data_IF_006024568097
#
_entry.id   IF_006024568097
#
_cell.length_a   1.000
_cell.length_b   1.000
_cell.length_c   1.000
_cell.angle_alpha   90.00
_cell.angle_beta   90.00
_cell.angle_gamma   90.00
#
_symmetry.space_group_name_H-M   'P 1'
#
loop_
_entity.id
_entity.type
_entity.pdbx_description
1 polymer ?
#
# COMPACT_ATOMS: atom_id res chain seq x y z
N UNK A 1 -9.13 -27.69 -21.59
CA UNK A 1 -9.23 -27.57 -22.42
C UNK A 1 -10.73 -27.26 -22.93
N UNK A 2 -10.98 -28.20 -22.40
CA UNK A 2 -12.97 -28.60 -22.91
C UNK A 2 -13.70 -27.21 -22.49
N UNK A 3 -13.43 -26.24 -21.76
CA UNK A 3 -14.55 -25.63 -21.12
C UNK A 3 -14.23 -24.19 -21.47
N UNK A 4 -13.02 -23.50 -21.69
CA UNK A 4 -12.23 -22.72 -22.55
C UNK A 4 -12.84 -22.53 -24.15
N UNK A 5 -13.13 -23.51 -24.82
CA UNK A 5 -14.02 -23.82 -26.03
C UNK A 5 -15.30 -23.50 -26.46
N UNK A 6 -16.06 -24.08 -24.90
CA UNK A 6 -17.55 -23.98 -24.66
C UNK A 6 -17.83 -22.54 -24.57
N UNK A 7 -17.24 -22.10 -23.49
CA UNK A 7 -16.92 -20.88 -23.16
C UNK A 7 -17.00 -19.35 -24.62
N UNK A 8 -16.39 -20.11 -25.50
CA UNK A 8 -15.67 -19.23 -26.51
C UNK A 8 -17.02 -19.55 -27.78
N UNK A 9 -17.50 -20.43 -27.66
CA UNK A 9 -18.84 -20.71 -28.76
C UNK A 9 -19.93 -20.40 -28.26
N UNK A 10 -20.00 -19.95 -27.22
CA UNK A 10 -21.27 -19.48 -26.37
C UNK A 10 -21.25 -17.60 -27.00
N UNK A 11 -21.95 -17.67 -28.26
CA UNK A 11 -21.92 -15.91 -28.72
C UNK A 11 -23.19 -14.99 -27.50
N UNK A 12 -22.74 -13.87 -27.37
CA UNK A 12 -23.87 -12.86 -26.55
C UNK A 12 -25.05 -13.83 -25.85
N UNK A 13 -24.27 -14.54 -24.66
CA UNK A 13 -24.50 -14.89 -23.65
C UNK A 13 -23.14 -14.99 -22.61
N UNK A 14 -23.68 -14.96 -20.74
CA UNK A 14 -22.88 -14.75 -20.07
C UNK A 14 -23.38 -15.94 -19.14
N UNK A 15 -24.24 -16.40 -19.04
CA UNK A 15 -24.65 -17.84 -17.79
C UNK A 15 -23.55 -18.43 -17.37
N UNK A 16 -22.85 -19.05 -18.31
CA UNK A 16 -21.30 -19.69 -18.04
C UNK A 16 -20.24 -18.80 -17.13
N UNK A 17 -20.33 -17.81 -16.87
CA UNK A 17 -19.32 -16.92 -15.99
C UNK A 17 -19.54 -17.32 -14.78
N UNK A 18 -20.27 -17.86 -13.95
CA UNK A 18 -20.29 -17.76 -12.62
C UNK A 18 -19.29 -19.82 -12.07
N UNK A 19 -19.73 -20.66 -13.45
CA UNK A 19 -19.04 -21.41 -13.53
C UNK A 19 -17.92 -21.28 -13.44
N UNK A 20 -17.38 -20.55 -14.69
CA UNK A 20 -16.08 -20.00 -14.57
C UNK A 20 -15.09 -19.58 -13.26
N UNK A 21 -16.21 -18.74 -12.92
CA UNK A 21 -15.86 -18.29 -11.28
C UNK A 21 -14.93 -19.29 -10.67
N UNK A 22 -16.03 -20.15 -10.19
CA UNK A 22 -15.53 -21.37 -9.44
C UNK A 22 -14.63 -22.09 -10.06
N UNK A 23 -14.51 -22.58 -11.04
CA UNK A 23 -13.17 -23.27 -11.64
C UNK A 23 -11.76 -22.10 -11.76
N UNK A 24 -11.94 -20.98 -11.85
CA UNK A 24 -11.00 -20.33 -11.83
C UNK A 24 -10.88 -20.24 -10.56
N UNK A 25 -10.77 -19.87 -9.40
CA UNK A 25 -11.12 -19.87 -7.76
C UNK A 25 -10.31 -21.35 -7.82
N UNK A 26 -11.04 -22.66 -8.02
CA UNK A 26 -10.67 -23.94 -7.64
C UNK A 26 -9.19 -24.48 -8.15
N UNK A 27 -9.17 -24.21 -9.63
CA UNK A 27 -7.70 -24.08 -9.86
C UNK A 27 -6.85 -23.72 -9.04
N UNK A 28 -6.44 -22.25 -8.89
CA UNK A 28 -5.71 -21.87 -8.32
C UNK A 28 -5.48 -22.27 -7.20
N UNK A 29 -6.33 -22.72 -6.20
CA UNK A 29 -6.43 -23.46 -4.67
C UNK A 29 -5.67 -24.55 -4.63
N UNK A 30 -6.45 -25.31 -5.89
CA UNK A 30 -5.34 -26.83 -6.27
C UNK A 30 -4.66 -26.72 -6.56
N UNK A 31 -3.76 -25.77 -7.59
CA UNK A 31 -2.26 -25.43 -8.08
C UNK A 31 -1.90 -24.99 -6.58
N UNK A 32 -1.99 -23.91 -5.88
CA UNK A 32 -1.31 -23.80 -4.64
C UNK A 32 -1.04 -25.08 -3.58
N UNK A 33 -2.21 -25.85 -3.65
CA UNK A 33 -1.68 -27.07 -2.90
C UNK A 33 -0.58 -28.20 -3.35
N UNK A 34 -0.92 -28.04 -4.70
CA UNK A 34 0.29 -28.89 -5.60
C UNK A 34 1.65 -28.24 -5.58
N UNK A 35 1.79 -27.14 -5.74
CA UNK A 35 2.67 -26.69 -5.32
C UNK A 35 3.63 -27.24 -3.46
N UNK A 36 2.65 -26.44 -2.89
CA UNK A 36 3.13 -27.47 -1.50
C UNK A 36 3.87 -28.84 -1.34
N UNK A 37 2.98 -29.29 -2.28
CA UNK A 37 3.79 -31.16 -2.17
C UNK A 37 4.42 -31.65 -3.11
N UNK A 38 5.16 -30.85 -3.93
CA UNK A 38 5.78 -30.47 -4.93
C UNK A 38 7.34 -30.20 -4.23
N UNK A 39 8.63 -30.92 -4.07
CA UNK A 39 10.18 -30.33 -3.74
C UNK A 39 10.50 -28.86 -4.10
N UNK A 40 9.93 -28.27 -3.22
CA UNK A 40 10.33 -26.30 -3.26
C UNK A 40 11.59 -26.18 -4.43
N UNK A 41 12.72 -27.13 -4.30
CA UNK A 41 13.93 -26.82 -4.59
C UNK A 41 13.83 -27.37 -5.94
N UNK A 42 13.25 -27.89 -6.79
CA UNK A 42 13.17 -28.11 -7.97
C UNK A 42 12.64 -27.34 -9.04
N UNK A 43 11.40 -26.77 -8.79
CA UNK A 43 10.65 -25.84 -9.14
C UNK A 43 9.87 -25.05 -8.35
N UNK A 44 9.74 -24.04 -8.10
CA UNK A 44 9.11 -23.57 -7.18
C UNK A 44 7.95 -22.86 -8.28
N UNK A 45 6.58 -22.87 -7.36
CA UNK A 45 5.50 -22.01 -7.99
C UNK A 45 5.10 -22.56 -9.21
N UNK A 46 5.64 -23.52 -10.02
CA UNK A 46 5.50 -24.20 -11.44
C UNK A 46 3.72 -24.35 -11.85
N UNK A 47 2.95 -25.30 -11.22
CA UNK A 47 1.70 -25.19 -11.11
C UNK A 47 0.76 -23.78 -10.94
N UNK A 48 0.99 -22.87 -9.87
CA UNK A 48 0.83 -21.33 -10.17
C UNK A 48 0.80 -20.90 -11.13
N UNK A 49 1.95 -21.25 -12.16
CA UNK A 49 2.47 -20.49 -12.97
C UNK A 49 1.39 -21.09 -14.23
N UNK A 50 1.67 -22.52 -14.48
CA UNK A 50 0.33 -23.12 -15.57
C UNK A 50 -0.92 -22.89 -15.21
N UNK A 51 -1.38 -22.78 -13.97
CA UNK A 51 -2.76 -22.01 -13.63
C UNK A 51 -2.75 -20.60 -13.91
N UNK A 52 -1.74 -20.62 -13.61
CA UNK A 52 -1.92 -18.36 -14.69
C UNK A 52 -2.22 -18.00 -16.22
N UNK A 53 -1.59 -19.13 -16.79
CA UNK A 53 -1.53 -19.54 -18.42
C UNK A 53 -3.09 -19.88 -19.02
N UNK A 54 -3.84 -21.13 -17.76
CA UNK A 54 -5.32 -20.88 -18.34
C UNK A 54 -6.09 -20.35 -17.88
N UNK A 55 -6.16 -19.23 -16.49
CA UNK A 55 -6.43 -18.07 -16.30
C UNK A 55 -6.22 -17.23 -17.77
N UNK A 56 -5.64 -16.78 -18.36
CA UNK A 56 -5.05 -15.88 -19.12
C UNK A 56 -5.80 -16.05 -20.40
N UNK A 57 -6.03 -17.70 -20.81
CA UNK A 57 -6.88 -18.30 -21.58
C UNK A 57 -8.46 -17.30 -21.37
N UNK A 58 -9.05 -18.02 -20.50
CA UNK A 58 -10.35 -17.33 -20.03
C UNK A 58 -10.29 -15.82 -20.13
N UNK A 59 -9.36 -15.34 -19.72
CA UNK A 59 -9.51 -13.45 -19.95
C UNK A 59 -9.65 -13.05 -20.72
N UNK A 60 -8.63 -13.66 -22.37
CA UNK A 60 -8.70 -13.28 -23.65
C UNK A 60 -9.93 -13.31 -24.09
N UNK A 61 -10.45 -14.61 -23.78
CA UNK A 61 -11.62 -14.72 -24.05
C UNK A 61 -12.98 -14.15 -23.49
N UNK A 62 -12.70 -13.32 -22.32
CA UNK A 62 -13.67 -12.31 -21.94
C UNK A 62 -13.52 -10.70 -22.77
N UNK A 63 -12.00 -10.58 -22.83
CA UNK A 63 -11.64 -9.48 -23.21
C UNK A 63 -11.91 -9.15 -24.60
N UNK A 64 -12.17 -10.06 -25.95
CA UNK A 64 -12.49 -10.06 -26.74
C UNK A 64 -13.87 -9.99 -27.36
N UNK A 65 -14.91 -10.35 -26.64
CA UNK A 65 -16.21 -10.47 -26.14
C UNK A 65 -16.43 -8.79 -26.57
N UNK A 66 -16.71 -8.08 -27.52
CA UNK A 66 -16.65 -6.80 -28.07
C UNK A 66 -18.19 -6.63 -28.86
N UNK A 67 -18.98 -7.84 -29.30
CA UNK A 67 -19.88 -7.41 -30.38
C UNK A 67 -21.64 -7.03 -29.14
N UNK A 68 -21.28 -8.41 -28.08
CA UNK A 68 -22.49 -8.09 -27.09
C UNK A 68 -23.17 -7.12 -26.33
N UNK A 69 -24.50 -6.97 -25.97
CA UNK A 69 -24.98 -5.88 -24.97
C UNK A 69 -24.10 -6.28 -23.96
N UNK A 70 -23.99 -4.83 -23.45
CA UNK A 70 -23.73 -4.65 -21.81
C UNK A 70 -24.10 -6.00 -20.90
N UNK A 71 -25.24 -6.12 -20.78
CA UNK A 71 -25.63 -7.01 -19.69
C UNK A 71 -25.70 -8.36 -20.14
N UNK A 72 -25.40 -9.02 -21.71
CA UNK A 72 -24.98 -10.34 -21.86
C UNK A 72 -23.42 -10.66 -21.67
N UNK A 73 -22.66 -9.28 -21.94
CA UNK A 73 -21.39 -9.55 -22.48
C UNK A 73 -20.31 -10.29 -21.37
N UNK A 74 -19.43 -11.28 -21.68
CA UNK A 74 -18.52 -11.71 -21.14
C UNK A 74 -17.12 -10.84 -20.40
N UNK A 75 -17.57 -9.69 -20.73
CA UNK A 75 -16.54 -8.74 -19.99
C UNK A 75 -16.86 -8.63 -18.63
N UNK A 76 -17.83 -8.40 -18.06
CA UNK A 76 -18.57 -9.09 -16.63
C UNK A 76 -17.28 -10.05 -15.49
N UNK A 77 -16.95 -10.58 -16.28
CA UNK A 77 -16.05 -12.18 -16.02
C UNK A 77 -14.57 -11.52 -15.62
N UNK A 78 -13.93 -10.01 -16.64
CA UNK A 78 -12.53 -9.89 -16.63
C UNK A 78 -12.51 -9.46 -14.99
N UNK A 79 -12.49 -8.60 -14.22
CA UNK A 79 -12.20 -8.46 -13.25
C UNK A 79 -12.18 -9.34 -12.26
N UNK A 80 -13.18 -10.22 -11.97
CA UNK A 80 -13.02 -11.74 -11.28
C UNK A 80 -11.66 -12.63 -11.62
N UNK A 81 -11.46 -12.66 -13.12
CA UNK A 81 -10.31 -13.42 -13.06
C UNK A 81 -8.89 -12.64 -13.54
N UNK A 82 -9.02 -10.98 -13.21
CA UNK A 82 -7.71 -9.91 -12.92
C UNK A 82 -7.57 -9.95 -11.61
N UNK A 83 -8.74 -10.56 -10.61
CA UNK A 83 -8.10 -10.88 -9.21
C UNK A 83 -7.45 -12.20 -8.49
N UNK A 84 -8.34 -13.12 -9.68
CA UNK A 84 -7.41 -14.27 -9.61
C UNK A 84 -5.82 -14.52 -9.86
N UNK A 85 -5.65 -13.85 -10.94
CA UNK A 85 -4.06 -13.53 -11.77
C UNK A 85 -3.45 -12.80 -10.72
N UNK A 86 -3.84 -11.43 -10.23
CA UNK A 86 -3.52 -11.09 -9.08
C UNK A 86 -2.79 -11.73 -7.55
N UNK A 87 -3.64 -12.38 -7.37
CA UNK A 87 -3.46 -13.62 -6.27
C UNK A 87 -2.07 -14.56 -6.83
N UNK A 88 -2.55 -14.99 -7.93
CA UNK A 88 -1.14 -15.55 -8.36
C UNK A 88 0.31 -14.94 -8.37
N UNK A 89 0.04 -13.71 -9.16
CA UNK A 89 1.53 -12.79 -9.58
C UNK A 89 2.10 -12.50 -8.14
N UNK A 90 1.75 -12.03 -7.42
CA UNK A 90 1.81 -11.56 -5.81
C UNK A 90 2.47 -12.55 -4.96
N UNK A 91 1.82 -14.02 -5.65
CA UNK A 91 2.11 -15.03 -5.25
C UNK A 91 3.87 -15.78 -4.91
N UNK A 92 3.75 -15.27 -6.60
CA UNK A 92 5.28 -15.52 -7.42
C UNK A 92 5.70 -14.87 -7.50
N UNK A 93 5.81 -13.64 -7.19
CA UNK A 93 6.58 -12.37 -7.38
C UNK A 93 6.78 -11.98 -8.27
N UNK A 94 5.75 -12.18 -9.65
CA UNK A 94 5.79 -11.33 -10.98
C UNK A 94 5.20 -10.21 -11.28
N UNK A 95 5.04 -9.11 -10.36
CA UNK A 95 4.40 -7.94 -10.29
C UNK A 95 4.47 -7.42 -11.46
N UNK A 96 5.14 -7.46 -12.47
CA UNK A 96 5.13 -6.56 -13.75
C UNK A 96 4.15 -7.07 -14.57
N UNK A 97 3.64 -8.48 -14.43
CA UNK A 97 2.71 -8.97 -15.30
C UNK A 97 1.09 -8.41 -14.62
N UNK A 98 1.43 -7.60 -13.96
CA UNK A 98 -0.22 -7.00 -13.15
C UNK A 98 -0.53 -5.49 -14.47
N UNK A 99 0.45 -4.87 -15.12
CA UNK A 99 0.12 -3.85 -15.67
C UNK A 99 -0.50 -3.87 -16.62
N UNK A 100 -0.66 -5.17 -17.75
CA UNK A 100 -1.60 -5.12 -19.02
C UNK A 100 -2.89 -5.45 -18.46
N UNK A 101 -3.02 -5.52 -17.14
CA UNK A 101 -4.53 -6.45 -16.18
C UNK A 101 -5.28 -5.07 -15.80
N UNK A 102 -4.29 -4.49 -15.29
CA UNK A 102 -4.76 -2.65 -14.42
C UNK A 102 -4.99 -2.25 -16.10
N UNK A 103 -4.09 -2.13 -16.78
CA UNK A 103 -4.79 -0.67 -18.03
C UNK A 103 -6.07 -1.91 -18.52
N UNK A 104 -6.18 -3.04 -18.80
CA UNK A 104 -7.56 -3.33 -19.97
C UNK A 104 -9.00 -3.34 -18.70
N UNK A 105 -8.97 -3.08 -17.35
CA UNK A 105 -9.67 -2.66 -16.17
C UNK A 105 -9.96 -1.25 -16.63
N UNK A 106 -8.47 -0.32 -16.22
CA UNK A 106 -9.03 0.89 -16.46
C UNK A 106 -9.61 1.77 -17.55
N UNK A 107 -9.28 1.17 -18.77
CA UNK A 107 -10.24 1.25 -20.41
C UNK A 107 -11.41 0.74 -20.28
N UNK A 108 -11.99 0.39 -19.62
CA UNK A 108 -13.39 -0.86 -19.87
C UNK A 108 -14.16 0.63 -19.32
N UNK A 109 -15.09 0.32 -20.05
CA UNK A 109 -16.47 1.55 -19.47
C UNK A 109 -17.62 0.61 -18.09
N UNK A 110 -16.98 -0.85 -17.81
CA UNK A 110 -17.57 -1.41 -16.80
C UNK A 110 -16.93 -1.06 -15.13
N UNK A 111 -15.92 -0.57 -15.53
CA UNK A 111 -14.66 -0.41 -14.49
C UNK A 111 -15.64 -0.13 -12.80
N UNK A 112 -17.42 0.39 -12.83
CA UNK A 112 -17.30 1.01 -11.58
C UNK A 112 -18.54 0.62 -11.78
N UNK A 113 -19.38 -0.37 -12.29
CA UNK A 113 -20.62 -1.41 -12.38
C UNK A 113 -20.00 -2.65 -12.28
N UNK A 114 -18.77 -2.75 -11.77
CA UNK A 114 -18.40 -4.54 -11.12
C UNK A 114 -18.90 -4.66 -10.09
N UNK A 115 -18.71 -5.48 -9.23
CA UNK A 115 -19.40 -5.80 -7.92
C UNK A 115 -18.24 -5.41 -7.06
N UNK A 116 -18.74 -4.73 -5.84
CA UNK A 116 -17.83 -3.95 -5.04
C UNK A 116 -16.84 -4.55 -4.16
N UNK A 117 -17.21 -6.21 -3.90
CA UNK A 117 -16.15 -6.93 -3.29
C UNK A 117 -15.05 -7.21 -4.40
N UNK A 118 -15.13 -7.40 -5.46
CA UNK A 118 -14.11 -7.26 -6.50
C UNK A 118 -13.51 -6.23 -6.99
N UNK A 119 -14.18 -4.87 -6.76
CA UNK A 119 -13.83 -3.57 -6.60
C UNK A 119 -12.19 -3.37 -5.58
N UNK A 120 -12.89 -4.08 -4.24
CA UNK A 120 -12.36 -4.00 -3.19
C UNK A 120 -10.53 -4.55 -3.33
N UNK A 121 -11.02 -5.79 -4.07
CA UNK A 121 -9.78 -6.73 -4.34
C UNK A 121 -8.96 -6.22 -5.28
N UNK A 122 -9.44 -5.81 -5.89
CA UNK A 122 -8.29 -4.89 -7.32
C UNK A 122 -8.09 -4.03 -6.73
N UNK A 123 -8.61 -3.07 -5.91
CA UNK A 123 -7.85 -1.62 -5.53
C UNK A 123 -7.04 -2.20 -4.30
N UNK A 124 -6.93 -3.27 -3.63
CA UNK A 124 -6.14 -3.52 -2.18
C UNK A 124 -4.62 -4.01 -3.36
N UNK A 125 -4.77 -4.96 -4.28
CA UNK A 125 -3.50 -5.25 -5.48
C UNK A 125 -3.00 -4.11 -6.04
N UNK A 126 -3.74 -3.29 -6.21
CA UNK A 126 -3.42 -1.83 -7.44
C UNK A 126 -2.56 -1.08 -6.19
N UNK A 127 -3.39 -1.35 -5.15
CA UNK A 127 -2.60 0.17 -4.27
C UNK A 127 -1.12 -0.65 -3.64
N UNK A 128 -1.34 -2.13 -3.02
CA UNK A 128 0.05 -2.40 -3.42
C UNK A 128 0.88 -1.95 -4.05
N UNK A 129 0.72 -1.98 -5.62
CA UNK A 129 1.53 -2.66 -6.57
C UNK A 129 2.72 -0.52 -6.71
N UNK A 130 1.30 0.00 -6.44
CA UNK A 130 1.32 1.19 -6.93
C UNK A 130 2.42 1.82 -5.33
N UNK A 131 2.24 1.24 -4.28
CA UNK A 131 3.38 1.83 -3.08
C UNK A 131 4.16 1.21 -3.49
N UNK A 132 4.58 0.16 -3.82
CA UNK A 132 6.28 -0.72 -4.29
C UNK A 132 6.68 0.21 -5.43
N UNK A 133 5.84 0.96 -6.61
CA UNK A 133 6.15 2.19 -7.51
C UNK A 133 6.32 3.27 -7.05
N UNK A 134 6.92 3.49 -5.67
CA UNK A 134 6.93 4.62 -4.63
C UNK A 134 5.43 6.09 -5.22
N UNK A 135 4.83 5.12 -5.92
CA UNK A 135 3.53 6.28 -6.30
C UNK A 135 2.33 6.08 -4.89
N UNK A 136 2.64 6.83 -3.54
CA UNK A 136 2.46 7.17 -2.47
C UNK A 136 0.93 7.28 -2.88
N UNK A 137 0.46 8.76 -3.13
CA UNK A 137 -0.65 9.15 -3.22
C UNK A 137 -1.87 8.39 -4.43
N UNK A 138 -1.19 7.66 -5.23
CA UNK A 138 -2.30 6.69 -5.98
C UNK A 138 -2.53 5.84 -5.15
N UNK A 139 -1.51 5.13 -4.52
CA UNK A 139 -1.40 3.89 -3.67
C UNK A 139 -2.38 3.83 -2.11
N UNK A 140 -2.68 5.41 -1.79
CA UNK A 140 -3.23 5.93 -0.49
C UNK A 140 -4.84 5.56 -1.24
N UNK A 141 -5.20 6.57 -2.24
CA UNK A 141 -6.46 6.87 -2.85
C UNK A 141 -7.01 5.29 -2.98
N UNK A 142 -6.41 4.64 -3.73
CA UNK A 142 -6.67 2.68 -3.67
C UNK A 142 -7.15 2.08 -2.92
N UNK A 143 -5.91 2.07 -1.84
CA UNK A 143 -6.23 1.65 -0.39
C UNK A 143 -7.65 2.32 0.71
N UNK A 144 -7.80 3.50 0.99
CA UNK A 144 -8.65 4.22 1.24
C UNK A 144 -9.69 3.49 0.66
N UNK A 145 -10.03 3.71 -0.77
CA UNK A 145 -11.20 3.47 -1.38
C UNK A 145 -11.52 1.45 -0.65
N UNK A 146 -10.46 0.74 -0.82
CA UNK A 146 -10.58 -0.67 -0.49
C UNK A 146 -10.83 -0.74 1.17
N UNK A 147 -10.64 -0.01 1.91
CA UNK A 147 -10.71 -0.12 3.24
C UNK A 147 -11.95 0.31 3.58
N UNK A 148 -12.51 1.27 3.08
CA UNK A 148 -14.07 2.03 3.34
C UNK A 148 -15.18 1.17 2.90
N UNK A 149 -14.97 0.55 1.26
CA UNK A 149 -16.22 -0.51 0.96
C UNK A 149 -15.69 -1.72 1.50
N UNK A 150 -14.42 -2.10 2.29
CA UNK A 150 -14.53 -3.70 2.27
C UNK A 150 -15.60 -3.73 3.93
N UNK A 151 -16.13 -5.24 3.40
CA UNK A 151 -17.47 -5.37 4.48
C UNK A 151 -16.81 -5.78 5.57
N UNK A 152 -18.10 -5.13 6.46
CA UNK A 152 -17.84 -4.61 8.39
C UNK A 152 -17.23 -5.74 8.76
N UNK A 153 -18.12 -7.04 8.32
CA UNK A 153 -17.64 -8.22 9.38
C UNK A 153 -16.23 -8.85 8.90
N UNK A 154 -15.57 -8.60 7.67
CA UNK A 154 -14.26 -8.88 7.20
C UNK A 154 -13.22 -8.78 7.82
N UNK A 155 -13.07 -8.95 9.00
CA UNK A 155 -11.72 -7.73 10.10
C UNK A 155 -10.38 -8.25 9.56
N UNK A 156 -10.52 -9.86 8.95
CA UNK A 156 -9.41 -10.14 8.39
C UNK A 156 -8.89 -9.48 7.54
N UNK A 157 -9.69 -9.00 6.62
CA UNK A 157 -9.44 -8.16 5.04
C UNK A 157 -9.06 -6.90 5.36
N UNK A 158 -10.08 -5.82 6.60
CA UNK A 158 -9.19 -4.83 6.81
C UNK A 158 -8.26 -4.74 7.60
N UNK A 159 -8.22 -5.44 8.39
CA UNK A 159 -6.35 -5.58 8.63
C UNK A 159 -5.37 -5.92 7.47
N UNK A 160 -5.57 -6.59 6.97
CA UNK A 160 -4.58 -6.60 5.58
C UNK A 160 -4.77 -5.69 4.73
N UNK A 161 -5.66 -4.55 4.36
CA UNK A 161 -5.60 -3.48 3.54
C UNK A 161 -5.18 -2.22 4.45
N UNK A 162 -5.26 -2.26 5.91
CA UNK A 162 -4.75 -1.22 7.02
C UNK A 162 -3.14 -1.44 7.01
N UNK A 163 -2.64 -2.82 6.64
CA UNK A 163 -0.85 -2.91 6.77
C UNK A 163 -0.56 -1.98 5.68
N UNK A 164 -0.68 -2.18 4.63
CA UNK A 164 0.00 -1.04 3.08
C UNK A 164 -1.15 0.41 3.65
N UNK A 165 -2.18 -0.01 4.24
CA UNK A 165 -2.25 1.94 4.28
C UNK A 165 -1.95 2.76 5.36
N UNK A 166 -1.63 1.91 6.51
CA UNK A 166 -0.72 2.45 7.39
C UNK A 166 0.38 2.99 6.77
N UNK A 167 1.05 2.28 6.43
CA UNK A 167 2.63 2.45 5.52
C UNK A 167 2.80 3.53 4.51
N UNK A 168 1.50 3.74 3.60
CA UNK A 168 1.51 4.51 2.93
C UNK A 168 1.39 5.90 3.50
N UNK A 169 0.39 5.79 4.15
CA UNK A 169 -0.30 7.11 4.98
C UNK A 169 1.02 7.88 5.60
N UNK A 170 1.49 7.01 6.74
CA UNK A 170 2.72 7.27 7.43
C UNK A 170 4.21 7.84 6.55
N UNK A 171 4.21 7.46 5.28
CA UNK A 171 5.29 8.12 4.43
C UNK A 171 4.69 9.51 3.39
N UNK A 172 3.21 9.60 3.74
CA UNK A 172 2.62 10.67 3.61
C UNK A 172 2.17 12.03 4.42
N UNK A 173 2.85 11.54 5.96
CA UNK A 173 3.02 12.49 6.74
C UNK A 173 1.61 12.15 8.25
N UNK A 174 0.44 11.26 7.97
CA UNK A 174 -0.29 10.61 8.48
C UNK A 174 0.33 9.65 9.46
N UNK A 175 -0.03 9.86 10.57
CA UNK A 175 0.67 8.67 11.86
C UNK A 175 -0.90 8.31 11.87
N UNK A 176 -0.92 6.93 12.62
CA UNK A 176 -2.03 6.16 12.79
C UNK A 176 -2.66 6.50 14.39
N UNK A 177 -3.96 6.58 14.83
CA UNK A 177 -4.30 6.87 15.97
C UNK A 177 -4.00 5.14 16.97
N UNK A 178 -3.40 5.17 18.20
CA UNK A 178 -3.15 4.13 18.97
C UNK A 178 -4.36 3.37 19.06
N UNK A 179 -5.96 3.82 18.81
CA UNK A 179 -7.27 3.28 18.81
C UNK A 179 -7.57 2.14 17.92
N UNK A 180 -6.72 2.90 16.60
CA UNK A 180 -6.74 2.06 15.32
C UNK A 180 -5.79 0.79 15.23
N UNK A 181 -4.85 1.30 15.79
CA UNK A 181 -4.07 0.29 15.82
C UNK A 181 -4.30 -0.71 16.86
N UNK A 182 -5.15 -0.63 18.18
CA UNK A 182 -5.72 -1.94 18.92
C UNK A 182 -7.18 -2.03 18.50
N UNK A 183 -7.52 -1.53 18.04
CA UNK A 183 -9.10 -1.94 17.17
C UNK A 183 -8.61 -3.11 15.70
N UNK A 184 -7.64 -3.01 15.20
CA UNK A 184 -7.39 -3.74 13.95
C UNK A 184 -5.95 -4.68 14.31
N UNK A 185 -5.91 -4.96 15.68
CA UNK A 185 -4.42 -6.03 16.25
C UNK A 185 -3.06 -5.48 15.21
N UNK A 186 -2.67 -3.88 14.75
CA UNK A 186 -1.78 -3.80 14.62
C UNK A 186 -0.25 -3.21 15.80
N UNK A 187 -0.24 -3.39 16.69
CA UNK A 187 0.20 -3.01 17.51
C UNK A 187 2.28 -2.77 16.98
N UNK A 188 2.42 -3.58 16.37
CA UNK A 188 3.90 -3.37 15.50
C UNK A 188 3.89 -1.68 15.01
N UNK A 189 3.05 -1.40 14.62
CA UNK A 189 3.52 0.39 14.06
C UNK A 189 3.10 1.52 14.96
N UNK A 190 3.13 0.89 16.37
CA UNK A 190 3.23 2.03 17.53
C UNK A 190 4.15 2.71 17.72
N UNK A 191 5.24 1.72 17.98
CA UNK A 191 6.58 2.83 18.03
C UNK A 191 7.49 2.98 17.16
N UNK A 192 6.94 2.62 16.02
CA UNK A 192 7.05 3.52 14.51
C UNK A 192 6.74 4.98 14.62
N UNK A 193 5.19 4.47 15.04
CA UNK A 193 4.70 5.64 14.65
C UNK A 193 4.95 7.18 15.87
N UNK A 194 5.40 6.74 17.03
CA UNK A 194 5.58 7.65 17.98
C UNK A 194 7.52 8.05 17.86
N UNK A 195 7.96 7.31 17.10
CA UNK A 195 9.25 7.62 16.59
C UNK A 195 9.20 8.89 15.75
N UNK A 196 8.53 8.31 14.76
CA UNK A 196 8.27 9.59 13.17
C UNK A 196 7.67 10.85 14.39
N UNK A 197 6.95 10.85 15.47
CA UNK A 197 6.44 11.73 15.68
C UNK A 197 7.19 12.60 16.75
N UNK A 198 8.21 12.05 17.42
CA UNK A 198 9.25 12.40 18.21
C UNK A 198 10.81 12.82 17.72
N UNK A 199 10.80 12.31 15.79
CA UNK A 199 11.72 13.22 15.75
C UNK A 199 13.04 11.72 16.25
N UNK A 200 13.01 10.72 16.87
CA UNK A 200 13.69 9.93 17.28
C UNK A 200 14.00 8.91 16.31
N UNK A 201 15.23 8.73 15.64
CA UNK A 201 16.15 7.88 15.38
C UNK A 201 16.54 6.65 15.93
N UNK A 202 16.59 6.53 17.03
CA UNK A 202 17.00 5.15 17.52
C UNK A 202 15.94 4.70 17.89
N UNK A 203 14.85 4.96 18.44
CA UNK A 203 13.81 4.31 18.58
C UNK A 203 13.04 3.91 17.75
N UNK A 204 13.10 4.46 16.37
CA UNK A 204 12.86 3.88 14.88
C UNK A 204 13.49 2.54 14.54
N UNK A 205 14.89 2.67 14.53
CA UNK A 205 15.69 1.96 14.19
C UNK A 205 14.94 0.17 15.13
N UNK A 206 15.20 0.34 16.77
CA UNK A 206 14.93 0.16 17.68
C UNK A 206 13.54 -1.20 17.10
N UNK A 207 12.87 -0.41 16.68
CA UNK A 207 11.27 -0.78 16.44
C UNK A 207 10.93 -1.42 15.20
N UNK A 208 11.56 -1.01 14.37
CA UNK A 208 12.21 -1.77 13.06
C UNK A 208 12.18 -3.23 13.43
N UNK A 209 13.77 -3.39 13.39
CA UNK A 209 14.49 -4.47 14.51
C UNK A 209 13.28 -5.44 15.37
N UNK A 210 12.54 -5.12 16.22
CA UNK A 210 11.80 -5.52 17.36
C UNK A 210 10.52 -6.31 16.45
N UNK A 211 10.01 -5.66 15.26
CA UNK A 211 9.34 -6.30 14.48
C UNK A 211 9.72 -6.63 13.46
N UNK A 212 11.13 -6.82 12.68
CA UNK A 212 11.78 -7.23 11.06
C UNK A 212 10.89 -8.33 10.60
N UNK A 213 10.59 -9.20 10.66
CA UNK A 213 9.68 -10.60 10.85
C UNK A 213 8.19 -9.89 10.52
N UNK A 214 7.62 -9.29 11.07
CA UNK A 214 6.30 -8.84 10.33
C UNK A 214 6.66 -7.68 9.12
N UNK A 215 7.84 -6.87 9.58
CA UNK A 215 7.73 -6.02 8.19
C UNK A 215 8.30 -6.50 6.87
N UNK A 216 8.95 -7.51 7.00
CA UNK A 216 9.62 -8.10 5.98
C UNK A 216 8.19 -9.12 5.30
N UNK A 217 7.64 -9.66 5.83
CA UNK A 217 6.74 -10.86 5.54
C UNK A 217 5.69 -9.29 4.92
N UNK A 218 5.31 -8.80 5.22
CA UNK A 218 4.65 -8.09 4.37
C UNK A 218 5.20 -7.29 3.30
N UNK A 219 6.89 -7.24 3.35
CA UNK A 219 7.35 -6.57 2.31
C UNK A 219 7.66 -5.14 2.58
N UNK A 220 7.11 -4.36 3.18
CA UNK A 220 6.73 -3.15 4.09
C UNK A 220 7.84 -2.53 4.44
N UNK A 221 8.94 -3.30 4.82
CA UNK A 221 10.46 -2.87 5.93
C UNK A 221 11.25 -1.34 5.00
N UNK A 222 11.31 -1.79 3.16
CA UNK A 222 12.10 -0.73 2.64
C UNK A 222 10.97 0.58 2.36
N UNK A 223 10.13 0.67 2.47
CA UNK A 223 9.19 1.50 2.46
C UNK A 223 9.21 2.36 3.94
N UNK A 224 9.22 1.34 4.70
CA UNK A 224 9.34 2.21 6.13
C UNK A 224 10.67 2.84 6.48
N UNK A 225 12.11 2.52 5.90
CA UNK A 225 12.95 3.07 5.48
C UNK A 225 12.57 4.09 5.15
N UNK A 226 11.98 4.92 4.18
CA UNK A 226 11.42 6.40 3.72
C UNK A 226 10.84 7.18 5.07
N UNK A 227 11.09 6.81 6.00
CA UNK A 227 10.20 7.57 7.22
C UNK A 227 11.67 8.07 7.86
N UNK A 228 13.03 7.76 7.67
CA UNK A 228 13.79 8.61 8.43
C UNK A 228 13.59 10.16 7.48
N UNK A 229 13.15 10.26 6.55
CA UNK A 229 13.32 11.83 6.36
C UNK A 229 12.34 12.56 7.10
N UNK A 230 11.21 12.22 7.59
CA UNK A 230 10.25 12.56 8.19
C UNK A 230 10.86 12.93 9.65
N UNK A 231 11.41 12.01 10.03
CA UNK A 231 12.26 11.71 11.64
C UNK A 231 13.50 12.65 11.71
N UNK A 232 13.86 13.27 10.60
CA UNK A 232 14.85 14.23 10.97
C UNK A 232 14.51 15.50 10.33
N UNK A 233 13.41 15.75 10.14
CA UNK A 233 12.82 16.83 9.63
C UNK A 233 11.64 17.21 10.82
N UNK A 234 11.26 16.28 11.66
CA UNK A 234 10.44 16.75 13.01
C UNK A 234 11.81 16.95 14.31
N UNK A 235 12.74 16.44 14.32
CA UNK A 235 13.89 16.30 15.23
C UNK A 235 14.18 17.87 14.73
N UNK A 236 14.69 18.32 13.50
CA UNK A 236 15.09 19.74 13.34
C UNK A 236 14.29 20.89 13.02
N UNK A 237 13.03 19.78 13.33
CA UNK A 237 11.57 21.13 13.62
C UNK A 237 11.80 21.49 15.09
N UNK A 238 12.05 20.57 15.81
CA UNK A 238 12.59 21.10 17.61
C UNK A 238 13.51 21.68 17.72
N UNK A 239 14.76 21.65 16.74
CA UNK A 239 15.94 22.13 17.32
C UNK A 239 15.16 24.05 17.06
N UNK A 240 14.45 23.96 16.05
CA UNK A 240 14.58 25.50 15.13
C UNK A 240 13.42 26.00 16.49
N UNK A 241 12.46 24.85 16.93
CA UNK A 241 11.51 26.06 17.70
C UNK A 241 12.48 26.03 19.26
N UNK A 242 13.36 25.44 19.59
CA UNK A 242 14.61 25.80 20.74
C UNK A 242 15.15 26.84 20.84
N UNK A 243 15.86 27.30 19.90
CA UNK A 243 16.61 28.38 19.19
C UNK A 243 16.11 29.92 19.24
N UNK A 244 15.08 29.65 18.74
CA UNK A 244 13.87 30.80 18.40
C UNK A 244 14.36 32.13 17.96
N UNK A 245 15.54 31.47 17.07
CA UNK A 245 16.11 32.07 15.78
C UNK A 245 16.09 31.65 14.43
N UNK A 246 16.12 32.07 13.37
CA UNK A 246 15.82 31.68 11.86
C UNK A 246 17.49 31.48 11.43
N UNK A 247 18.17 31.62 12.36
CA UNK A 247 19.43 31.54 11.70
C UNK A 247 20.22 30.58 13.06
N UNK A 248 20.85 29.55 12.50
CA UNK A 248 21.14 28.62 13.85
C UNK A 248 22.83 27.74 13.12
N UNK A 249 23.37 27.71 14.23
CA UNK A 249 24.68 27.08 13.48
C UNK A 249 24.08 25.32 13.38
N UNK A 250 24.72 24.62 12.22
CA UNK A 250 25.26 23.91 11.96
C UNK A 250 25.33 22.78 13.00
N UNK A 251 26.39 22.88 14.19
CA UNK A 251 26.56 22.07 15.69
C UNK A 251 25.17 21.88 16.28
N UNK A 252 24.26 23.13 16.14
CA UNK A 252 23.09 22.81 17.23
C UNK A 252 22.20 21.39 16.66
N UNK A 253 22.31 21.20 15.55
CA UNK A 253 21.74 20.14 14.30
C UNK A 253 22.22 18.51 14.78
N UNK A 254 23.68 19.04 14.43
CA UNK A 254 24.74 17.92 15.30
C UNK A 254 24.74 17.74 15.93
N UNK A 255 24.28 18.35 17.29
CA UNK A 255 24.28 18.01 18.92
C UNK A 255 22.79 17.00 18.83
N UNK A 256 21.70 17.66 18.23
CA UNK A 256 20.93 16.96 18.43
C UNK A 256 20.73 15.35 17.60
N UNK A 257 21.39 15.29 16.76
CA UNK A 257 21.55 13.95 16.19
C UNK A 257 22.14 12.88 17.09
N UNK A 258 23.28 13.67 17.56
CA UNK A 258 24.66 12.60 18.35
C UNK A 258 23.50 12.46 19.85
N UNK A 259 22.17 13.26 20.39
CA UNK A 259 21.98 13.28 21.74
C UNK A 259 21.15 11.78 22.14
N UNK A 260 21.25 11.03 21.74
CA UNK A 260 20.39 9.84 21.76
C UNK A 260 21.37 8.58 21.08
N UNK A 261 23.08 9.06 20.69
CA UNK A 261 23.33 7.90 20.61
C UNK A 261 24.02 6.66 22.00
N UNK A 262 22.99 5.98 22.04
CA UNK A 262 23.00 4.04 22.48
C UNK A 262 24.19 3.44 22.54
N UNK A 263 25.06 3.29 21.61
CA UNK A 263 26.24 3.15 21.50
C UNK A 263 27.74 3.40 21.10
N UNK A 264 28.48 3.32 21.48
CA UNK A 264 29.96 3.88 21.29
C UNK A 264 30.36 3.52 20.35
N UNK A 265 30.02 2.02 19.85
CA UNK A 265 30.73 2.10 18.20
C UNK A 265 29.99 2.46 16.91
N UNK A 266 29.04 3.58 17.18
CA UNK A 266 28.21 4.30 16.11
C UNK A 266 28.99 5.43 15.57
N UNK A 267 29.30 5.86 14.77
CA UNK A 267 30.77 6.86 14.18
C UNK A 267 29.78 8.39 14.13
N UNK A 268 29.98 8.96 15.27
CA UNK A 268 29.44 10.57 15.28
C UNK A 268 29.10 10.94 14.00
N UNK A 269 28.30 11.35 14.07
CA UNK A 269 27.70 12.13 12.33
C UNK A 269 28.15 13.17 12.80
N UNK A 270 29.31 13.79 12.01
CA UNK A 270 29.58 15.04 11.48
C UNK A 270 29.05 15.85 11.00
N UNK A 271 29.61 16.99 11.01
CA UNK A 271 28.83 18.68 10.60
C UNK A 271 28.84 18.35 8.50
N UNK A 272 29.32 17.50 8.35
CA UNK A 272 29.47 17.35 6.66
C UNK A 272 27.86 16.18 6.19
N UNK A 273 28.35 15.07 7.22
CA UNK A 273 26.34 14.60 7.02
C UNK A 273 25.39 15.18 7.40
N UNK A 274 25.98 15.92 8.59
CA UNK A 274 24.11 17.20 9.28
C UNK A 274 24.12 17.85 7.99
N UNK A 275 25.00 18.51 7.42
CA UNK A 275 24.97 19.48 5.80
C UNK A 275 24.12 18.51 4.96
N UNK A 276 24.79 17.24 4.59
CA UNK A 276 23.92 16.53 3.57
C UNK A 276 22.34 16.25 3.79
N UNK A 277 21.94 15.54 5.31
CA UNK A 277 20.86 15.45 5.74
C UNK A 277 19.78 16.77 5.66
N UNK A 278 20.43 17.74 5.83
CA UNK A 278 19.68 19.85 5.86
C UNK A 278 19.30 19.97 3.99
N UNK A 279 20.65 19.49 3.82
CA UNK A 279 20.21 19.71 2.03
C UNK A 279 19.46 18.74 1.42
N UNK A 280 19.19 17.54 2.18
CA UNK A 280 18.07 16.73 1.41
C UNK A 280 16.91 16.87 1.57
N UNK A 281 16.48 17.63 3.17
CA UNK A 281 15.54 17.88 3.39
C UNK A 281 14.79 19.51 2.85
N UNK A 282 15.59 20.25 2.71
CA UNK A 282 15.89 21.79 1.68
C UNK A 282 15.04 21.14 0.21
N UNK A 283 15.72 20.18 -0.41
CA UNK A 283 15.92 20.06 -2.01
C UNK A 283 14.33 19.20 -2.08
N UNK A 284 14.09 18.51 -0.64
CA UNK A 284 12.42 17.81 -0.89
C UNK A 284 11.27 19.08 -0.28
N UNK A 285 11.46 20.39 -0.50
CA UNK A 285 10.66 20.79 0.50
C UNK A 285 10.02 20.46 1.82
N UNK A 286 10.63 20.25 3.09
CA UNK A 286 9.80 19.59 3.87
C UNK A 286 10.53 20.37 4.36
N UNK A 287 11.69 21.18 4.69
CA UNK A 287 12.58 22.17 5.35
C UNK A 287 12.77 23.80 4.34
N UNK A 288 12.44 24.85 4.62
CA UNK A 288 12.87 26.06 3.47
C UNK A 288 14.00 26.80 4.57
N UNK A 289 14.94 27.09 3.40
CA UNK A 289 16.43 27.84 4.21
C UNK A 289 17.10 27.60 3.02
N UNK A 290 18.70 28.27 3.46
CA UNK A 290 19.95 27.66 2.62
C UNK A 290 20.76 27.50 3.42
N UNK A 291 22.10 27.17 3.43
CA UNK A 291 23.44 26.38 4.20
C UNK A 291 24.01 27.34 4.07
N UNK A 292 24.52 28.16 4.84
CA UNK A 292 25.79 29.02 4.84
C UNK A 292 26.75 28.58 5.50
N UNK A 293 27.70 27.86 4.29
CA UNK A 293 28.76 26.54 4.41
C UNK A 293 30.05 27.63 5.19
N UNK A 294 30.24 28.79 4.71
CA UNK A 294 31.18 29.49 5.13
C UNK A 294 31.38 29.91 6.64
N UNK A 295 29.98 30.08 7.32
CA UNK A 295 29.67 30.43 8.60
C UNK A 295 29.43 29.36 9.27
N UNK A 296 29.08 27.66 8.83
CA UNK A 296 28.53 27.12 9.31
C UNK A 296 27.09 27.29 10.01
N UNK A 297 26.25 27.79 9.61
CA UNK A 297 24.75 28.01 9.76
C UNK A 297 24.19 27.81 8.55
N UNK A 298 22.79 27.57 9.21
CA UNK A 298 21.72 27.49 8.44
C UNK A 298 20.67 28.60 8.41
N UNK A 299 20.18 29.35 7.39
CA UNK A 299 19.13 30.55 7.38
C UNK A 299 17.95 29.57 6.64
N UNK A 300 17.16 29.77 7.74
CA UNK A 300 15.55 29.29 7.63
C UNK A 300 14.86 30.42 7.44
N UNK A 301 13.31 29.60 6.93
CA UNK A 301 12.44 30.68 6.28
C UNK A 301 11.85 31.44 7.51
N UNK A 302 12.06 32.94 7.38
CA UNK A 302 10.75 33.55 8.72
C UNK A 302 9.67 32.83 8.77
N UNK A 303 8.88 32.55 7.29
CA UNK A 303 7.48 32.12 6.94
C UNK A 303 7.53 30.81 7.01
N UNK A 304 6.95 30.03 7.83
CA UNK A 304 6.85 28.21 7.09
C UNK A 304 7.98 27.70 7.03
N UNK A 305 9.07 27.69 7.86
CA UNK A 305 9.54 27.08 7.70
C UNK A 305 9.76 25.63 7.63
N UNK A 306 9.03 24.84 7.98
CA UNK A 306 8.48 23.59 7.94
C UNK A 306 7.58 23.60 7.34
N UNK A 307 7.09 23.13 6.02
CA UNK A 307 5.82 23.21 5.75
C UNK A 307 5.08 21.61 5.78
N UNK A 308 3.84 21.81 5.59
CA UNK A 308 2.96 20.57 6.32
C UNK A 308 3.30 19.71 5.09
N UNK A 309 3.27 18.36 5.71
CA UNK A 309 3.72 17.24 5.12
C UNK A 309 2.38 16.07 4.18
N UNK A 310 1.62 16.86 4.37
CA UNK A 310 0.21 15.89 3.57
C UNK A 310 -0.40 17.08 2.85
N UNK A 311 -0.53 16.15 1.84
CA UNK A 311 -0.74 17.26 -0.05
C UNK A 311 -2.64 17.42 0.41
N UNK A 312 -3.28 17.25 0.97
CA UNK A 312 -4.48 18.04 1.27
C UNK A 312 -4.63 19.59 2.08
N UNK A 313 -4.76 20.59 1.55
CA UNK A 313 -5.46 21.67 2.00
C UNK A 313 -6.50 21.44 3.39
N UNK A 314 -6.24 21.13 4.50
CA UNK A 314 -7.22 21.84 5.51
C UNK A 314 -6.48 21.86 6.84
N UNK A 315 -5.99 22.51 7.25
CA UNK A 315 -5.96 23.29 8.41
C UNK A 315 -4.31 22.14 8.88
N UNK A 316 -3.21 23.61 9.12
CA UNK A 316 -2.66 23.45 10.58
C UNK A 316 -1.53 22.30 10.71
N UNK A 317 -0.73 22.31 10.41
CA UNK A 317 0.70 22.99 11.22
C UNK A 317 0.79 21.05 11.92
N UNK A 318 0.23 20.33 11.98
CA UNK A 318 0.29 19.25 12.49
C UNK A 318 0.26 18.06 11.71
N UNK A 319 1.03 17.05 12.22
CA UNK A 319 1.27 15.42 11.66
C UNK A 319 -0.46 15.26 12.33
N UNK A 320 -1.15 15.20 10.84
CA UNK A 320 -2.54 14.35 10.99
C UNK A 320 -3.07 12.72 11.90
N UNK A 321 -3.86 12.98 12.29
CA UNK A 321 -3.71 11.03 13.53
C UNK A 321 -5.17 10.90 12.25
N UNK A 322 -5.02 9.69 11.86
CA UNK A 322 -5.70 8.70 11.24
C UNK A 322 -6.62 8.15 11.66
N UNK A 323 -7.64 8.77 11.84
CA UNK A 323 -9.29 8.00 12.59
C UNK A 323 -10.16 6.91 11.62
N UNK A 324 -10.63 6.22 12.21
CA UNK A 324 -11.90 5.60 11.47
C UNK A 324 -12.96 6.29 11.42
N UNK A 325 -13.29 7.08 10.28
CA UNK A 325 -14.38 7.63 10.33
C UNK A 325 -15.28 6.57 9.27
N UNK A 326 -15.78 5.50 10.12
CA UNK A 326 -16.98 4.79 8.53
C UNK A 326 -17.90 5.52 9.09
N UNK A 327 -18.27 6.10 7.92
CA UNK A 327 -19.38 6.87 7.36
C UNK A 327 -20.53 5.41 6.94
N UNK A 328 -21.29 5.70 7.84
CA UNK A 328 -22.54 4.80 7.61
C UNK A 328 -23.73 4.78 6.00
N UNK A 329 -23.09 4.05 5.03
CA UNK A 329 -23.89 4.53 4.04
C UNK A 329 -24.76 2.89 4.16
N UNK A 330 -26.07 3.31 3.86
CA UNK A 330 -27.20 2.14 3.83
C UNK A 330 -26.94 1.29 2.74
N UNK A 331 -27.51 -0.32 2.57
CA UNK A 331 -27.12 -1.39 1.27
C UNK A 331 -28.03 -0.54 0.36
N UNK A 332 -27.21 -0.58 -0.54
CA UNK A 332 -27.97 -0.33 -2.30
C UNK A 332 -29.19 -1.68 -2.35
N UNK A 333 -30.22 -1.26 -2.26
CA UNK A 333 -31.34 -2.41 -2.60
C UNK A 333 -31.46 -2.43 -4.24
N UNK A 334 -30.85 -2.87 -5.07
CA UNK A 334 -30.83 -3.21 -6.38
C UNK A 334 -29.43 -3.86 -6.82
N UNK A 335 -29.86 -5.12 -6.39
CA UNK A 335 -29.37 -6.40 -7.63
C UNK A 335 -29.73 -7.75 -6.86
N UNK A 336 -31.55 -8.25 -7.68
CA UNK A 336 -32.24 -9.36 -7.19
C UNK A 336 -31.45 -10.37 -8.50
N UNK A 337 -30.64 -11.71 -7.59
CA UNK A 337 -30.15 -12.95 -8.79
C UNK A 337 -28.79 -13.29 -7.80
N UNK A 338 -28.76 -14.23 -8.04
CA UNK A 338 -28.14 -15.48 -7.41
C UNK A 338 -27.21 -14.94 -6.11
N UNK A 339 -28.14 -15.34 -5.34
CA UNK A 339 -27.88 -15.82 -3.51
C UNK A 339 -27.55 -17.31 -3.71
N UNK A 340 -26.15 -17.52 -3.82
CA UNK A 340 -25.71 -18.44 -3.27
C UNK A 340 -24.60 -18.26 -2.18
N UNK A 341 -24.43 -18.72 -0.73
CA UNK A 341 -23.98 -18.69 0.23
C UNK A 341 -22.67 -19.61 0.36
N UNK A 342 -21.52 -19.35 0.72
CA UNK A 342 -20.12 -20.01 1.01
C UNK A 342 -19.15 -19.68 0.03
N UNK A 343 -18.34 -19.07 0.79
CA UNK A 343 -17.55 -18.88 1.60
C UNK A 343 -16.03 -18.11 1.47
N UNK A 344 -15.70 -17.57 2.73
CA UNK A 344 -14.45 -16.86 3.52
C UNK A 344 -13.22 -17.01 2.60
N UNK A 345 -12.35 -15.89 2.68
CA UNK A 345 -11.30 -15.36 2.46
C UNK A 345 -11.22 -14.93 0.59
N UNK A 346 -11.49 -13.27 0.94
CA UNK A 346 -11.50 -12.57 -0.11
C UNK A 346 -9.93 -12.31 -0.79
N UNK A 347 -8.65 -12.04 0.67
CA UNK A 347 -7.39 -11.53 -0.02
C UNK A 347 -6.50 -12.89 0.35
N UNK A 348 -6.63 -13.92 0.99
CA UNK A 348 -5.72 -15.21 0.67
C UNK A 348 -6.11 -15.82 -0.48
#
# INVERSE_FOLDING_TARGET
>A
MTFTKILQGQKDENWALPIMFSLCLDLRKLATKADLQLDKKEKPHEMLEKSADLLMGFFRICVGDSRCSTEDSKRWGILNLTNQLFKIYFKVNKLHLLKPLIRVIESSNLKDMYPISQRVTYKYFVGQQQMFQSKFQIAEENLTFAFHHCHKGSKKNKQLILIFLITVKMVLGEIPSMFLLRKYELMQFAEIAKAVKDGDLLRFGNALEANEDFFIKWGIRLVLEKLKTIIYRNLFKKVYLLFQTHIIPISAFKDALNFKKEYENDEEIDEEETMCILSNLIHENKMKGYISFQHMKIVLSKQNAFPSLSTSDFSVGNVRVFECKQICQPPDKSFKGYSSVSSFLFIN
#
